data_IF_986586605426
#
_entry.id   IF_986586605426
#
_cell.length_a   1.000
_cell.length_b   1.000
_cell.length_c   1.000
_cell.angle_alpha   90.00
_cell.angle_beta   90.00
_cell.angle_gamma   90.00
#
_symmetry.space_group_name_H-M   'P 1'
#
loop_
_entity.id
_entity.type
_entity.pdbx_description
1 polymer ?
#
# COMPACT_ATOMS: atom_id res chain seq x y z
N UNK A 1 -11.12 27.74 -0.57
CA UNK A 1 -10.13 26.63 -0.90
C UNK A 1 -10.38 26.02 0.03
N UNK A 2 -10.43 25.02 0.48
CA UNK A 2 -10.22 23.94 1.95
C UNK A 2 -9.00 23.76 2.56
N UNK A 3 -8.87 24.10 3.66
CA UNK A 3 -7.53 24.25 4.04
C UNK A 3 -6.67 22.63 4.44
N UNK A 4 -7.79 21.78 4.05
CA UNK A 4 -7.56 20.16 3.59
C UNK A 4 -6.65 20.19 2.24
N UNK A 5 -7.03 20.22 1.56
CA UNK A 5 -6.11 20.43 0.04
C UNK A 5 -4.49 20.73 0.36
N UNK A 6 -4.26 22.26 0.90
CA UNK A 6 -3.05 22.60 1.33
C UNK A 6 -2.12 21.79 2.09
N UNK A 7 -2.70 20.70 3.03
CA UNK A 7 -2.07 19.93 4.21
C UNK A 7 -1.78 18.54 3.09
N UNK A 8 -2.14 18.07 2.05
CA UNK A 8 -2.28 17.18 1.02
C UNK A 8 -1.04 17.77 0.36
N UNK A 9 -0.79 18.78 -0.27
CA UNK A 9 0.24 19.48 -1.07
C UNK A 9 1.12 19.41 -0.03
N UNK A 10 1.20 19.99 1.03
CA UNK A 10 2.27 19.72 1.83
C UNK A 10 2.95 18.69 2.11
N UNK A 11 2.46 17.55 2.29
CA UNK A 11 2.87 16.24 2.62
C UNK A 11 3.86 15.71 1.28
N UNK A 12 2.53 15.87 -0.02
CA UNK A 12 3.36 15.78 -1.32
C UNK A 12 5.23 16.07 -1.22
N UNK A 13 4.97 17.39 -0.55
CA UNK A 13 6.34 18.44 -1.33
C UNK A 13 7.35 17.78 -0.04
N UNK A 14 7.24 17.22 1.23
CA UNK A 14 7.68 16.60 2.33
C UNK A 14 8.01 15.52 2.09
N UNK A 15 7.31 14.40 1.49
CA UNK A 15 7.68 13.15 1.37
C UNK A 15 8.24 12.93 -0.06
N UNK A 16 9.02 13.11 -0.60
CA UNK A 16 9.48 13.50 -1.83
C UNK A 16 9.67 11.85 -2.45
N UNK A 17 10.15 10.67 -1.55
CA UNK A 17 10.54 9.53 -1.56
C UNK A 17 9.25 9.51 -2.12
N UNK A 18 7.94 9.04 -1.94
CA UNK A 18 6.66 8.78 -2.43
C UNK A 18 6.65 8.94 -3.91
N UNK A 19 6.79 10.32 -4.44
CA UNK A 19 6.83 10.46 -6.18
C UNK A 19 8.25 10.23 -6.93
N UNK A 20 9.34 10.22 -6.13
CA UNK A 20 10.78 9.33 -6.85
C UNK A 20 10.62 8.05 -7.25
N UNK A 21 9.89 7.34 -6.00
CA UNK A 21 9.91 5.74 -6.28
C UNK A 21 9.33 5.27 -7.13
N UNK A 22 7.84 5.71 -7.33
CA UNK A 22 7.35 5.27 -8.64
C UNK A 22 7.51 5.88 -10.03
N UNK A 23 8.36 6.98 -9.72
CA UNK A 23 8.94 7.81 -10.91
C UNK A 23 10.33 7.28 -11.75
N UNK A 24 11.15 6.31 -10.37
CA UNK A 24 12.41 5.98 -11.42
C UNK A 24 12.01 4.73 -11.46
N UNK A 25 10.71 3.66 -10.86
CA UNK A 25 10.56 2.45 -11.35
C UNK A 25 9.65 2.63 -12.91
N UNK A 26 9.06 3.58 -13.26
CA UNK A 26 8.43 4.18 -14.39
C UNK A 26 9.67 4.03 -15.63
N UNK A 27 11.03 5.20 -14.87
CA UNK A 27 11.66 4.93 -16.07
C UNK A 27 12.67 4.10 -16.33
N UNK A 28 12.67 2.79 -15.39
CA UNK A 28 13.29 1.36 -15.78
C UNK A 28 11.88 0.79 -16.49
N UNK A 29 10.48 1.16 -16.03
CA UNK A 29 9.93 0.49 -16.88
C UNK A 29 9.92 0.78 -18.60
N UNK A 30 10.12 1.85 -18.69
CA UNK A 30 9.88 2.47 -20.10
C UNK A 30 11.32 2.37 -21.04
N UNK A 31 12.71 2.33 -20.29
CA UNK A 31 13.79 1.51 -20.65
C UNK A 31 13.84 0.27 -21.32
N UNK A 32 12.85 -0.30 -20.49
CA UNK A 32 12.87 -2.47 -21.03
C UNK A 32 12.00 -1.93 -22.07
N UNK A 33 10.91 -1.31 -21.92
CA UNK A 33 9.71 -0.82 -23.30
C UNK A 33 10.43 -0.53 -24.60
N UNK A 34 11.65 0.22 -24.41
CA UNK A 34 12.04 0.61 -25.62
C UNK A 34 13.07 -0.51 -25.88
N UNK A 35 13.25 -1.14 -24.77
CA UNK A 35 14.62 -2.22 -25.72
C UNK A 35 13.83 -3.08 -26.39
N UNK A 36 12.54 -3.75 -25.18
CA UNK A 36 11.43 -4.52 -26.24
C UNK A 36 11.29 -4.71 -27.67
N UNK A 37 11.08 -3.07 -27.89
CA UNK A 37 10.84 -2.45 -29.04
C UNK A 37 11.42 -2.61 -29.98
N UNK A 38 12.68 -2.47 -29.68
CA UNK A 38 14.41 -2.26 -30.84
C UNK A 38 15.07 -3.63 -30.62
N UNK A 39 14.51 -4.33 -29.88
CA UNK A 39 15.53 -6.14 -30.13
C UNK A 39 14.76 -6.97 -30.28
N UNK A 40 14.82 -7.54 -32.08
CA UNK A 40 14.19 -8.69 -32.19
C UNK A 40 14.22 -9.54 -31.86
N UNK A 41 15.57 -10.32 -31.26
CA UNK A 41 16.16 -11.53 -30.62
C UNK A 41 15.44 -11.59 -29.40
N UNK A 42 14.87 -10.70 -28.61
CA UNK A 42 14.09 -10.84 -27.38
C UNK A 42 13.17 -10.99 -27.70
N UNK A 43 12.00 -10.61 -28.46
CA UNK A 43 11.07 -11.03 -28.91
C UNK A 43 10.80 -12.56 -29.30
N UNK A 44 12.21 -12.94 -30.05
CA UNK A 44 12.26 -14.30 -30.43
C UNK A 44 12.44 -14.78 -29.67
N UNK A 45 13.25 -15.00 -28.58
CA UNK A 45 13.60 -15.85 -27.43
C UNK A 45 12.10 -15.89 -26.49
N UNK A 46 11.34 -14.97 -26.09
CA UNK A 46 10.17 -15.10 -25.53
C UNK A 46 9.06 -15.88 -25.88
N UNK A 47 9.18 -15.80 -27.32
CA UNK A 47 8.50 -16.99 -28.06
C UNK A 47 9.05 -18.38 -27.59
N UNK A 48 10.25 -18.53 -27.73
CA UNK A 48 10.73 -19.91 -28.05
C UNK A 48 10.40 -20.55 -26.66
N UNK A 49 10.76 -19.92 -25.60
CA UNK A 49 10.43 -19.91 -23.81
C UNK A 49 8.64 -20.66 -23.61
N UNK A 50 8.02 -19.86 -24.52
CA UNK A 50 6.47 -20.27 -24.19
C UNK A 50 5.73 -21.43 -25.23
N UNK A 51 6.41 -21.27 -26.60
CA UNK A 51 5.99 -22.76 -27.60
C UNK A 51 5.93 -24.55 -26.63
N UNK A 52 7.26 -24.75 -26.07
CA UNK A 52 7.37 -25.56 -25.45
C UNK A 52 6.48 -25.99 -24.05
N UNK A 53 5.32 -24.97 -24.07
CA UNK A 53 4.67 -25.29 -22.51
C UNK A 53 3.05 -26.06 -23.69
N UNK A 54 3.06 -26.33 -24.28
CA UNK A 54 1.88 -27.00 -25.10
C UNK A 54 0.14 -26.23 -25.09
N UNK A 55 -0.60 -26.60 -26.21
CA UNK A 55 -1.68 -26.27 -26.02
C UNK A 55 -2.26 -24.31 -26.32
N UNK A 56 -2.87 -23.76 -27.54
CA UNK A 56 -2.19 -22.20 -27.66
C UNK A 56 -3.11 -21.38 -27.64
N UNK A 57 -4.72 -21.92 -27.13
CA UNK A 57 -5.72 -21.43 -26.72
C UNK A 57 -5.76 -20.75 -25.82
N UNK A 58 -6.24 -21.56 -24.76
CA UNK A 58 -6.29 -21.21 -22.88
C UNK A 58 -5.24 -21.24 -22.69
N UNK A 59 -3.86 -21.19 -22.70
CA UNK A 59 -2.87 -20.53 -22.37
C UNK A 59 -2.61 -18.95 -22.89
N UNK A 60 -3.15 -18.04 -23.97
CA UNK A 60 -2.94 -16.70 -24.21
C UNK A 60 -3.92 -16.28 -22.85
N UNK A 61 -5.19 -16.49 -22.82
CA UNK A 61 -6.09 -15.24 -21.50
C UNK A 61 -5.70 -15.81 -20.49
N UNK A 62 -4.70 -16.93 -19.81
CA UNK A 62 -4.00 -17.25 -18.49
C UNK A 62 -3.07 -16.31 -18.45
N UNK A 63 -2.16 -16.35 -19.51
CA UNK A 63 -1.06 -15.46 -19.17
C UNK A 63 -0.72 -14.25 -19.71
N UNK A 64 -2.01 -13.51 -20.04
CA UNK A 64 -2.20 -12.13 -19.86
C UNK A 64 -2.43 -11.68 -18.90
N UNK A 65 -3.61 -12.80 -18.15
CA UNK A 65 -4.37 -12.07 -16.75
C UNK A 65 -3.26 -12.67 -15.64
N UNK A 66 -2.07 -13.78 -15.75
CA UNK A 66 -0.91 -13.36 -15.25
C UNK A 66 0.23 -12.57 -14.95
N UNK A 67 0.48 -12.01 -16.41
CA UNK A 67 1.05 -10.73 -16.49
C UNK A 67 -0.30 -9.32 -15.95
N UNK A 68 -0.67 -8.98 -16.01
CA UNK A 68 -2.12 -7.77 -15.37
C UNK A 68 -1.79 -8.26 -13.67
N UNK A 69 -2.15 -9.34 -13.33
CA UNK A 69 -2.28 -9.55 -11.92
C UNK A 69 -0.44 -9.56 -11.14
N UNK A 70 0.66 -9.65 -11.65
CA UNK A 70 2.22 -9.37 -11.20
C UNK A 70 2.17 -7.89 -11.32
N UNK A 71 1.73 -7.25 -12.62
CA UNK A 71 2.27 -5.73 -12.39
C UNK A 71 1.08 -5.05 -11.19
N UNK A 72 0.06 -5.60 -11.19
CA UNK A 72 -0.96 -5.11 -10.37
C UNK A 72 -0.31 -5.41 -9.46
N UNK A 73 -0.18 -6.63 -8.57
CA UNK A 73 0.66 -7.16 -7.62
C UNK A 73 1.88 -6.16 -7.20
N UNK A 74 2.81 -6.13 -8.11
CA UNK A 74 3.97 -5.62 -7.94
C UNK A 74 3.44 -4.13 -7.45
N UNK A 75 2.81 -2.81 -8.56
CA UNK A 75 2.37 -1.92 -8.49
C UNK A 75 1.69 -1.68 -6.95
N UNK A 76 1.57 -2.68 -6.52
CA UNK A 76 0.62 -2.75 -4.88
C UNK A 76 1.46 -2.73 -3.47
N UNK A 77 2.22 -4.34 -3.84
CA UNK A 77 3.62 -3.92 -2.90
C UNK A 77 4.44 -2.72 -2.70
N UNK A 78 4.87 -2.27 -3.44
CA UNK A 78 5.24 -0.52 -3.61
C UNK A 78 4.49 -0.06 -3.12
N UNK A 79 2.90 0.31 -3.28
CA UNK A 79 2.29 0.90 -2.31
C UNK A 79 2.58 0.54 -0.72
N UNK A 80 2.08 -0.63 -0.66
CA UNK A 80 2.21 -1.06 0.43
C UNK A 80 3.46 -0.60 1.57
N UNK A 81 4.60 -0.72 0.95
CA UNK A 81 5.92 -0.43 0.84
C UNK A 81 5.76 1.02 1.76
N UNK A 82 5.52 1.74 0.61
CA UNK A 82 5.86 3.48 0.84
C UNK A 82 4.83 3.57 1.53
N UNK A 83 3.40 3.47 1.81
CA UNK A 83 2.99 3.50 2.72
C UNK A 83 2.99 3.18 4.43
N UNK A 84 3.76 2.09 4.46
CA UNK A 84 4.59 1.33 5.80
C UNK A 84 5.35 2.37 6.42
N UNK A 85 6.06 2.93 5.30
CA UNK A 85 7.33 3.85 5.52
C UNK A 85 6.57 5.48 6.03
N UNK A 86 5.60 5.38 5.47
CA UNK A 86 5.09 6.94 5.52
C UNK A 86 4.05 7.12 6.62
N UNK A 87 3.18 6.39 6.91
CA UNK A 87 2.47 6.57 8.36
C UNK A 87 3.19 6.71 9.18
N UNK A 88 4.30 5.69 9.88
CA UNK A 88 5.46 6.30 11.26
C UNK A 88 6.39 7.15 11.46
N UNK A 89 6.94 7.91 10.23
CA UNK A 89 7.53 8.97 10.16
C UNK A 89 6.86 10.44 10.42
N UNK A 90 5.34 10.45 9.65
CA UNK A 90 4.13 11.63 9.62
C UNK A 90 4.42 12.54 10.60
N UNK A 91 3.78 12.02 11.81
CA UNK A 91 3.50 12.71 13.18
C UNK A 91 4.72 13.08 13.82
N UNK A 92 5.52 12.27 13.70
CA UNK A 92 7.01 12.14 14.63
C UNK A 92 7.60 13.26 13.59
N UNK A 93 7.76 13.59 12.49
CA UNK A 93 8.62 14.53 11.48
C UNK A 93 8.00 15.81 12.15
N UNK A 94 6.50 15.79 11.76
CA UNK A 94 5.83 17.22 12.17
C UNK A 94 6.19 18.03 13.54
N UNK A 95 6.67 17.15 14.44
CA UNK A 95 6.68 17.60 15.90
C UNK A 95 8.27 17.76 15.94
N UNK A 96 9.31 16.89 15.50
CA UNK A 96 10.89 17.07 15.52
C UNK A 96 11.30 18.56 14.90
N UNK A 97 10.34 18.54 13.78
CA UNK A 97 10.81 19.92 13.21
C UNK A 97 9.66 21.34 13.62
N UNK A 98 8.63 21.21 14.74
CA UNK A 98 8.27 21.81 15.70
C UNK A 98 6.41 22.41 14.82
N UNK A 99 6.82 22.44 13.43
CA UNK A 99 5.51 22.39 12.39
C UNK A 99 4.21 22.12 13.25
N UNK A 100 4.15 20.82 14.46
CA UNK A 100 3.07 20.55 15.24
C UNK A 100 2.31 21.68 15.86
N UNK A 101 3.28 22.82 16.55
CA UNK A 101 2.65 24.07 17.50
C UNK A 101 2.21 24.75 16.34
N UNK A 102 3.03 24.99 14.86
CA UNK A 102 2.20 25.89 14.02
C UNK A 102 0.85 25.28 13.63
N UNK A 103 0.66 23.93 13.38
CA UNK A 103 -0.35 23.67 13.27
C UNK A 103 -1.80 24.10 13.90
N UNK A 104 -1.79 24.20 15.62
CA UNK A 104 -2.04 24.52 16.27
C UNK A 104 -2.66 25.96 16.64
N UNK A 105 -1.77 26.54 16.09
CA UNK A 105 -2.49 27.79 15.81
C UNK A 105 -3.17 28.49 14.59
N UNK A 106 -3.22 27.69 13.83
CA UNK A 106 -4.32 27.38 13.03
C UNK A 106 -5.64 26.94 13.64
N UNK A 107 -6.57 27.11 12.62
CA UNK A 107 -8.45 26.94 13.07
C UNK A 107 -8.55 25.67 12.71
N UNK A 108 -7.43 24.75 12.45
CA UNK A 108 -7.09 22.78 12.18
C UNK A 108 -7.41 22.65 13.30
N UNK A 109 -9.03 21.53 13.47
CA UNK A 109 -9.08 20.69 14.32
C UNK A 109 -8.03 19.48 14.27
N UNK A 110 -7.59 18.42 15.63
CA UNK A 110 -6.66 17.74 15.45
C UNK A 110 -7.28 16.34 14.80
N UNK A 111 -8.62 16.51 14.60
CA UNK A 111 -8.93 14.98 13.99
C UNK A 111 -8.60 15.21 12.30
N UNK A 112 -8.75 16.59 12.22
CA UNK A 112 -8.49 16.87 10.53
C UNK A 112 -6.92 16.64 10.10
N UNK A 113 -6.75 17.03 11.46
CA UNK A 113 -4.76 16.61 11.07
C UNK A 113 -4.32 14.76 10.73
N UNK A 114 -4.72 14.24 11.71
CA UNK A 114 -4.98 12.52 11.34
C UNK A 114 -5.68 11.72 10.04
N UNK A 115 -6.85 12.29 9.33
CA UNK A 115 -7.57 12.05 8.57
C UNK A 115 -6.57 12.43 7.17
N UNK A 116 -6.21 13.28 7.17
CA UNK A 116 -5.33 13.63 6.49
C UNK A 116 -4.00 13.18 6.23
N UNK A 117 -3.50 12.75 7.30
CA UNK A 117 -2.46 11.47 7.00
C UNK A 117 -2.88 10.16 6.69
N UNK A 118 -4.07 9.75 6.92
CA UNK A 118 -4.50 8.71 6.76
C UNK A 118 -5.08 8.69 5.40
N UNK A 119 -5.72 9.54 4.76
CA UNK A 119 -6.06 9.88 3.13
C UNK A 119 -4.92 9.29 2.50
N UNK A 120 -3.67 10.35 2.82
CA UNK A 120 -2.19 10.15 2.01
C UNK A 120 -1.91 9.35 1.93
N UNK A 121 -1.53 8.16 3.11
CA UNK A 121 -1.11 7.09 3.18
C UNK A 121 -1.82 5.69 2.78
N UNK A 122 -3.34 6.34 2.81
CA UNK A 122 -4.20 4.85 2.10
C UNK A 122 -5.05 4.96 0.73
N UNK A 123 -4.90 6.44 0.60
CA UNK A 123 -5.18 6.76 -0.52
C UNK A 123 -4.87 7.60 -2.13
N UNK A 124 -4.12 8.44 -1.09
CA UNK A 124 -2.96 9.14 -2.37
C UNK A 124 -1.73 8.49 -2.91
N UNK A 125 -1.06 7.35 -1.71
CA UNK A 125 -0.09 6.78 -2.24
C UNK A 125 -0.39 5.84 -3.43
N UNK A 126 -1.16 5.13 -2.89
CA UNK A 126 -1.81 3.91 -4.40
C UNK A 126 -1.99 4.79 -5.06
N UNK A 127 -2.54 6.14 -5.31
CA UNK A 127 -3.17 6.73 -6.68
C UNK A 127 -2.21 7.01 -7.40
N UNK A 128 -0.77 7.58 -6.58
CA UNK A 128 0.57 7.97 -7.22
C UNK A 128 1.26 6.48 -8.21
N UNK A 129 0.99 5.29 -7.19
CA UNK A 129 1.72 4.26 -7.85
C UNK A 129 0.70 3.10 -8.70
N UNK A 130 -1.00 3.91 -8.94
CA UNK A 130 -1.51 3.14 -9.92
C UNK A 130 -1.36 3.84 -11.22
N UNK A 131 -0.26 4.74 -11.40
CA UNK A 131 0.34 5.55 -12.37
C UNK A 131 1.17 4.48 -13.53
N UNK A 132 2.18 3.48 -12.13
CA UNK A 132 2.77 2.47 -12.78
C UNK A 132 1.66 1.43 -13.79
N UNK A 133 0.91 1.04 -13.03
CA UNK A 133 -0.06 0.10 -13.55
C UNK A 133 -0.69 0.65 -15.27
N UNK A 134 -1.17 1.99 -14.86
CA UNK A 134 -1.17 2.71 -16.30
C UNK A 134 -0.38 2.32 -17.46
N UNK A 135 0.90 3.02 -16.87
CA UNK A 135 2.12 3.13 -17.69
C UNK A 135 2.44 1.81 -18.52
N UNK A 136 2.49 0.79 -17.24
CA UNK A 136 2.89 -0.40 -18.08
C UNK A 136 1.43 -1.17 -19.01
N UNK A 137 0.29 -0.85 -18.45
CA UNK A 137 -0.82 -1.55 -19.48
C UNK A 137 -0.81 -0.72 -20.77
N UNK A 138 -0.16 0.81 -21.00
CA UNK A 138 -0.64 1.30 -22.03
C UNK A 138 0.78 1.11 -22.77
N UNK A 139 2.26 0.25 -22.38
CA UNK A 139 3.38 0.08 -23.07
C UNK A 139 3.13 -1.08 -23.49
N UNK A 140 2.03 -2.14 -22.83
CA UNK A 140 2.17 -3.36 -23.49
C UNK A 140 0.44 -3.00 -24.19
N UNK A 141 0.17 -2.28 -24.09
CA UNK A 141 -1.03 -2.03 -25.70
C UNK A 141 -0.30 -1.58 -27.01
N UNK A 142 0.52 -0.15 -26.61
CA UNK A 142 1.10 -0.67 -27.95
C UNK A 142 2.11 -0.83 -28.02
N UNK A 143 2.80 -2.18 -27.11
CA UNK A 143 3.42 -3.11 -28.07
C UNK A 143 2.63 -4.31 -29.00
N UNK A 144 0.92 -4.34 -28.94
CA UNK A 144 0.12 -5.12 -29.23
C UNK A 144 -0.01 -4.12 -30.78
N UNK A 145 0.12 -3.03 -30.72
CA UNK A 145 -0.81 -2.38 -31.85
C UNK A 145 0.63 -2.19 -33.33
N UNK A 146 1.94 -2.41 -32.33
CA UNK A 146 2.90 -1.91 -33.43
C UNK A 146 3.82 -3.38 -34.14
N UNK A 147 3.37 -4.68 -33.22
CA UNK A 147 4.39 -5.95 -33.26
C UNK A 147 3.33 -6.75 -34.59
N UNK A 148 4.12 -6.87 -35.51
CA UNK A 148 2.93 -8.07 -36.09
C UNK A 148 2.85 -9.37 -35.26
N UNK A 149 1.44 -10.28 -36.26
CA UNK A 149 0.44 -10.98 -35.35
C UNK A 149 1.06 -11.81 -34.48
N UNK A 150 2.69 -11.97 -34.30
CA UNK A 150 2.96 -12.77 -33.22
C UNK A 150 3.06 -12.15 -31.59
N UNK A 151 3.15 -11.23 -31.57
CA UNK A 151 3.25 -10.87 -30.17
C UNK A 151 1.73 -10.24 -29.68
N UNK A 152 1.03 -10.00 -30.90
CA UNK A 152 -0.50 -10.20 -30.79
C UNK A 152 -1.65 -11.25 -30.10
N UNK A 153 -1.00 -12.35 -30.16
CA UNK A 153 -2.11 -13.50 -30.19
C UNK A 153 -1.35 -13.55 -28.36
N UNK A 154 -0.06 -13.46 -27.91
CA UNK A 154 0.25 -13.84 -26.60
C UNK A 154 -0.44 -11.98 -25.15
N UNK A 155 -1.14 -11.14 -26.03
CA UNK A 155 -1.16 -9.93 -25.13
C UNK A 155 -3.03 -9.85 -25.78
N UNK A 156 -3.36 -10.12 -25.34
CA UNK A 156 -5.17 -9.73 -25.86
C UNK A 156 -5.77 -8.67 -24.83
N UNK A 157 -4.54 -7.44 -25.03
CA UNK A 157 -5.30 -6.06 -24.61
C UNK A 157 -5.86 -5.75 -26.33
N UNK A 158 -6.86 -5.97 -26.21
CA UNK A 158 -7.52 -5.62 -27.70
C UNK A 158 -7.87 -4.29 -27.45
N UNK A 159 -8.17 -3.54 -26.48
CA UNK A 159 -8.84 -1.94 -26.92
C UNK A 159 -8.02 -1.20 -25.26
N UNK A 160 -7.99 0.41 -25.85
CA UNK A 160 -7.97 1.30 -24.66
C UNK A 160 -8.55 1.67 -23.62
N UNK A 161 -10.08 0.70 -23.61
CA UNK A 161 -11.05 0.17 -22.60
C UNK A 161 -10.43 -0.37 -21.44
N UNK A 162 -10.21 -1.97 -21.94
CA UNK A 162 -9.44 -2.81 -21.01
C UNK A 162 -8.35 -2.43 -20.32
N UNK A 163 -7.38 -1.20 -20.41
CA UNK A 163 -6.52 -0.58 -20.17
C UNK A 163 -7.36 0.69 -19.20
N UNK A 164 -8.37 1.24 -19.61
CA UNK A 164 -8.88 1.80 -18.64
C UNK A 164 -9.36 1.07 -17.35
N UNK A 165 -9.95 0.34 -17.81
CA UNK A 165 -11.00 -0.60 -17.00
C UNK A 165 -9.98 -1.44 -15.59
N UNK A 166 -8.87 -2.17 -16.53
CA UNK A 166 -8.18 -2.69 -15.32
C UNK A 166 -7.09 -1.24 -14.49
N UNK A 167 -7.10 -0.23 -14.60
CA UNK A 167 -6.74 0.58 -13.84
C UNK A 167 -7.81 0.97 -12.84
N UNK A 168 -8.48 1.62 -13.00
CA UNK A 168 -10.01 1.10 -12.20
C UNK A 168 -10.17 0.10 -11.32
N UNK A 169 -10.18 -1.33 -11.99
CA UNK A 169 -10.35 -2.40 -11.09
C UNK A 169 -8.76 -2.26 -9.97
N UNK A 170 -7.58 -2.03 -10.10
CA UNK A 170 -6.36 -1.80 -9.51
C UNK A 170 -6.79 -0.16 -8.06
N UNK A 171 -7.59 0.20 -8.49
CA UNK A 171 -7.80 1.37 -8.08
C UNK A 171 -9.03 1.21 -6.86
N UNK A 172 -9.61 0.45 -7.39
CA UNK A 172 -10.93 -0.63 -6.52
C UNK A 172 -10.19 -1.59 -5.59
N UNK A 173 -9.40 -2.38 -5.65
CA UNK A 173 -8.83 -3.36 -4.78
C UNK A 173 -7.96 -2.57 -3.80
N UNK A 174 -7.71 -1.40 -4.43
CA UNK A 174 -6.43 -0.30 -3.28
C UNK A 174 -7.15 0.29 -2.12
N UNK A 175 -8.75 0.49 -2.54
CA UNK A 175 -9.47 0.59 -1.67
C UNK A 175 -9.61 -0.20 -0.91
N UNK A 176 -9.90 -1.67 -1.00
CA UNK A 176 -9.97 -2.61 -0.19
C UNK A 176 -8.45 -2.90 0.99
N UNK A 177 -7.45 -2.69 0.11
CA UNK A 177 -6.18 -2.80 0.93
C UNK A 177 -6.13 -1.55 1.78
N UNK A 178 -6.66 -0.58 1.44
CA UNK A 178 -7.20 0.69 2.28
C UNK A 178 -7.50 0.41 3.38
N UNK A 179 -8.70 -0.22 3.53
CA UNK A 179 -9.83 -1.13 4.64
C UNK A 179 -8.49 -1.69 5.82
N UNK A 180 -8.09 -2.60 5.02
CA UNK A 180 -7.13 -3.73 5.42
C UNK A 180 -6.36 -2.90 6.28
N UNK A 181 -5.50 -2.26 5.82
CA UNK A 181 -4.40 -1.44 6.61
C UNK A 181 -5.04 -0.04 7.82
N UNK A 182 -6.15 0.15 7.40
CA UNK A 182 -6.63 1.27 8.48
C UNK A 182 -6.68 0.98 9.45
N UNK A 183 -6.56 -0.01 10.45
CA UNK A 183 -6.62 -0.28 11.94
C UNK A 183 -4.87 -0.29 12.13
N UNK A 184 -4.25 -0.71 11.53
CA UNK A 184 -2.55 -0.90 11.57
C UNK A 184 -2.41 0.33 11.86
N UNK A 185 -2.55 1.50 10.65
CA UNK A 185 -2.24 2.63 10.34
C UNK A 185 -2.15 4.09 11.40
N UNK A 186 -3.86 3.53 11.88
CA UNK A 186 -4.20 4.50 13.26
C UNK A 186 -3.36 3.77 14.34
N UNK A 187 -2.77 2.68 14.84
CA UNK A 187 -2.12 1.40 15.51
C UNK A 187 -0.81 2.34 15.44
N UNK A 188 -0.24 2.62 14.23
CA UNK A 188 1.30 3.30 13.60
C UNK A 188 1.14 4.83 13.96
N UNK A 189 -0.29 5.59 13.99
CA UNK A 189 0.17 6.87 14.75
C UNK A 189 0.30 7.21 15.78
N UNK A 190 -0.47 6.40 16.91
CA UNK A 190 -0.27 6.31 17.96
C UNK A 190 1.34 6.07 18.95
N UNK A 191 1.58 4.82 17.68
CA UNK A 191 2.75 4.69 18.40
C UNK A 191 4.16 5.78 18.28
N UNK A 192 3.91 5.88 17.18
CA UNK A 192 4.95 7.18 16.06
C UNK A 192 4.70 8.02 17.38
N UNK A 193 3.90 8.31 17.80
CA UNK A 193 3.68 9.59 18.97
C UNK A 193 4.62 9.71 20.03
N UNK A 194 4.48 8.37 20.67
CA UNK A 194 5.47 7.84 21.33
C UNK A 194 7.06 7.77 21.48
N UNK A 195 7.01 6.67 20.15
CA UNK A 195 8.57 6.28 20.34
C UNK A 195 9.17 6.60 19.30
N UNK A 196 10.67 6.79 19.72
CA UNK A 196 11.54 7.22 18.67
C UNK A 196 11.81 6.69 17.27
N UNK A 197 11.33 5.33 17.70
CA UNK A 197 11.28 4.35 15.75
C UNK A 197 10.23 3.17 16.05
N UNK A 198 9.26 3.94 15.11
CA UNK A 198 7.91 3.05 15.56
C UNK A 198 7.60 1.47 14.84
N UNK A 199 8.46 1.92 13.67
CA UNK A 199 8.68 0.96 12.91
C UNK A 199 9.36 -0.53 13.50
N UNK A 200 10.40 0.13 14.45
CA UNK A 200 10.97 -1.35 14.95
C UNK A 200 10.11 -1.87 16.16
N UNK A 201 9.60 -0.32 16.71
CA UNK A 201 8.75 -0.86 17.84
C UNK A 201 7.86 -1.91 17.67
N UNK A 202 6.78 -2.02 16.09
CA UNK A 202 5.89 -2.84 16.04
C UNK A 202 6.34 -3.85 14.97
N UNK A 203 7.43 -4.07 14.78
CA UNK A 203 7.94 -5.68 14.30
C UNK A 203 8.28 -5.74 15.90
N UNK A 204 9.31 -5.81 16.41
CA UNK A 204 10.23 -5.86 17.33
C UNK A 204 8.66 -6.74 18.42
N UNK A 205 8.00 -5.37 18.77
CA UNK A 205 7.01 -5.93 19.86
C UNK A 205 5.79 -7.16 19.56
N UNK A 206 5.61 -6.77 18.03
CA UNK A 206 4.63 -7.37 17.62
C UNK A 206 5.52 -9.24 17.67
N UNK A 207 6.53 -9.62 17.38
CA UNK A 207 7.30 -10.73 17.21
C UNK A 207 7.55 -11.23 18.73
N UNK A 208 7.98 -10.30 19.63
CA UNK A 208 8.27 -10.54 20.99
C UNK A 208 7.15 -11.05 21.39
N UNK A 209 5.44 -10.76 21.53
CA UNK A 209 4.26 -10.75 22.01
C UNK A 209 4.17 -12.37 21.17
N UNK A 210 4.36 -12.22 19.90
CA UNK A 210 3.84 -13.79 19.21
C UNK A 210 5.10 -15.06 20.28
N UNK A 211 6.41 -14.71 20.56
CA UNK A 211 6.61 -15.70 21.23
C UNK A 211 6.47 -15.65 22.34
N UNK A 212 6.62 -14.61 23.09
CA UNK A 212 5.96 -14.72 24.55
C UNK A 212 4.67 -15.17 24.87
N UNK A 213 3.83 -15.49 23.82
CA UNK A 213 2.83 -16.20 23.78
C UNK A 213 2.29 -17.07 23.74
N UNK A 214 3.43 -17.86 23.41
CA UNK A 214 3.73 -19.28 22.34
C UNK A 214 4.19 -19.89 23.82
N UNK A 215 5.51 -19.58 23.90
CA UNK A 215 6.49 -20.12 24.69
C UNK A 215 6.29 -19.93 26.55
N UNK A 216 5.56 -18.71 26.60
CA UNK A 216 5.43 -18.64 28.32
C UNK A 216 4.15 -18.98 28.68
N UNK A 217 3.25 -19.28 27.95
CA UNK A 217 1.79 -19.28 28.24
C UNK A 217 1.05 -20.32 27.61
N UNK A 218 1.65 -20.98 26.39
CA UNK A 218 1.70 -22.16 25.13
C UNK A 218 0.08 -21.62 24.85
N UNK A 219 -0.18 -20.37 25.13
CA UNK A 219 -1.22 -19.45 24.01
C UNK A 219 -0.82 -18.85 22.75
N UNK A 220 -1.74 -20.14 21.71
CA UNK A 220 -1.77 -19.86 20.55
C UNK A 220 -2.48 -18.64 19.21
N UNK A 221 -3.12 -18.27 20.48
CA UNK A 221 -4.48 -17.45 19.68
C UNK A 221 -3.85 -15.80 19.23
N UNK A 222 -2.28 -15.47 20.16
CA UNK A 222 -2.12 -14.01 19.81
C UNK A 222 -1.49 -14.62 18.39
N UNK A 223 -1.00 -16.18 18.35
CA UNK A 223 -0.18 -16.04 17.11
C UNK A 223 -0.96 -16.12 15.81
N UNK A 224 -1.98 -16.83 16.27
CA UNK A 224 -3.34 -17.06 15.22
C UNK A 224 -3.83 -15.78 14.67
N UNK A 225 -4.05 -14.58 15.69
CA UNK A 225 -4.74 -13.21 15.24
C UNK A 225 -3.76 -12.71 14.84
N UNK A 226 -2.24 -12.40 15.14
CA UNK A 226 -1.14 -11.76 14.13
C UNK A 226 -1.22 -11.97 12.75
N UNK A 227 -0.93 -13.85 12.45
CA UNK A 227 -0.92 -14.56 11.43
C UNK A 227 -2.24 -13.96 10.13
N UNK A 228 -3.21 -14.20 11.16
CA UNK A 228 -4.65 -13.75 9.81
C UNK A 228 -4.86 -12.12 9.61
N UNK A 229 -4.56 -11.51 10.64
CA UNK A 229 -4.80 -10.18 10.80
C UNK A 229 -3.60 -9.14 9.35
N UNK A 230 -2.54 -9.84 9.73
CA UNK A 230 -0.91 -9.36 9.19
C UNK A 230 -1.20 -9.77 7.50
N UNK A 231 -1.90 -10.99 6.83
CA UNK A 231 -2.02 -11.09 6.02
C UNK A 231 -2.39 -10.80 4.96
N UNK A 232 -3.70 -9.99 5.79
CA UNK A 232 -4.93 -9.37 5.10
C UNK A 232 -4.72 -8.45 3.83
N UNK A 233 -3.56 -7.19 4.05
CA UNK A 233 -3.56 -6.27 3.29
C UNK A 233 -2.57 -7.32 1.99
N UNK A 234 -1.78 -7.98 2.00
CA UNK A 234 -1.53 -9.01 1.26
C UNK A 234 -2.21 -9.97 0.54
N UNK A 235 -3.39 -10.78 0.82
CA UNK A 235 -4.04 -11.54 -0.13
C UNK A 235 -5.01 -10.09 -0.56
N UNK A 236 -5.41 -9.22 0.06
CA UNK A 236 -6.15 -8.34 -0.74
C UNK A 236 -5.55 -7.84 -2.39
N UNK A 237 -4.46 -8.11 -2.08
CA UNK A 237 -3.52 -8.09 -3.83
C UNK A 237 -4.02 -8.89 -4.98
N UNK A 238 -4.32 -10.31 -4.36
CA UNK A 238 -4.63 -11.35 -5.23
C UNK A 238 -6.01 -11.24 -6.04
N UNK A 239 -6.30 -12.03 -6.87
CA UNK A 239 -7.59 -12.01 -8.06
C UNK A 239 -8.93 -11.34 -7.36
N UNK A 240 -8.90 -12.17 -6.22
CA UNK A 240 -10.16 -12.01 -5.05
C UNK A 240 -9.86 -11.48 -3.62
N UNK A 241 -9.76 -9.86 -3.80
CA UNK A 241 -9.38 -8.75 -2.96
C UNK A 241 -9.91 -8.94 -1.58
N UNK A 242 -11.22 -9.73 -1.30
CA UNK A 242 -11.70 -9.93 -0.19
C UNK A 242 -11.71 -11.32 0.70
N UNK A 243 -10.53 -12.15 -0.16
CA UNK A 243 -10.61 -14.04 0.73
C UNK A 243 -9.79 -13.57 1.49
N UNK A 244 -9.20 -12.53 2.01
CA UNK A 244 -8.26 -12.39 3.27
C UNK A 244 -9.21 -12.07 4.47
N UNK A 245 -10.25 -11.36 4.27
CA UNK A 245 -11.36 -10.98 5.04
C UNK A 245 -11.72 -12.03 5.59
N UNK A 246 -12.56 -12.95 4.66
CA UNK A 246 -13.16 -14.21 5.08
C UNK A 246 -12.45 -15.55 5.79
N UNK A 247 -11.18 -14.99 5.31
CA UNK A 247 -10.20 -16.34 5.87
C UNK A 247 -9.82 -15.81 7.37
N UNK A 248 -9.60 -14.18 7.43
CA UNK A 248 -9.05 -14.25 9.01
C UNK A 248 -10.46 -14.46 9.71
N UNK A 249 -11.53 -14.76 9.66
CA UNK A 249 -12.91 -14.92 10.70
C UNK A 249 -13.28 -13.54 11.42
N UNK A 250 -14.50 -13.61 11.24
CA UNK A 250 -15.50 -12.63 11.72
C UNK A 250 -14.66 -11.59 13.09
N UNK A 251 -14.46 -13.14 13.79
CA UNK A 251 -14.00 -12.45 15.62
C UNK A 251 -12.51 -11.49 15.37
N UNK A 252 -11.93 -11.96 14.58
CA UNK A 252 -10.40 -11.20 14.57
C UNK A 252 -10.34 -10.59 13.98
N UNK A 253 -11.60 -9.86 12.78
CA UNK A 253 -11.62 -8.52 12.39
C UNK A 253 -12.27 -7.53 13.19
N UNK A 254 -13.23 -8.07 13.96
CA UNK A 254 -13.87 -7.46 15.29
C UNK A 254 -12.61 -7.03 16.51
N UNK A 255 -12.19 -7.80 16.65
CA UNK A 255 -10.87 -7.51 17.61
C UNK A 255 -9.98 -6.29 17.00
N UNK A 256 -9.57 -6.34 15.40
CA UNK A 256 -8.48 -5.62 14.81
C UNK A 256 -8.91 -4.73 14.81
N UNK A 257 -10.26 -4.45 14.32
CA UNK A 257 -10.91 -2.93 14.04
C UNK A 257 -10.99 -2.11 15.44
N UNK A 258 -11.28 -2.61 16.45
CA UNK A 258 -11.51 -2.39 18.14
C UNK A 258 -9.81 -2.34 18.19
N UNK A 259 -9.30 -2.18 17.93
CA UNK A 259 -7.80 -2.06 18.16
C UNK A 259 -7.44 -0.62 17.44
N UNK A 260 -8.01 -0.43 16.32
CA UNK A 260 -7.86 0.34 15.59
C UNK A 260 -8.02 1.41 15.84
N UNK A 261 -9.44 1.15 16.80
CA UNK A 261 -10.71 2.30 16.92
C UNK A 261 -9.68 2.95 18.30
N UNK A 262 -8.96 1.98 19.20
CA UNK A 262 -8.45 2.43 20.35
C UNK A 262 -7.12 3.29 20.27
N UNK A 263 -6.08 2.55 19.25
CA UNK A 263 -5.27 3.14 18.47
C UNK A 263 -5.52 4.85 18.16
N UNK A 264 -6.53 4.58 17.46
CA UNK A 264 -6.75 6.55 17.26
C UNK A 264 -7.47 7.03 18.45
N UNK A 265 -8.02 7.08 19.23
CA UNK A 265 -8.94 7.46 20.02
C UNK A 265 -7.32 7.73 21.11
N UNK A 266 -6.72 6.98 21.70
CA UNK A 266 -5.41 7.01 22.15
C UNK A 266 -4.30 8.46 21.06
N UNK A 267 -4.25 8.08 20.03
CA UNK A 267 -3.58 9.38 19.28
C UNK A 267 -4.08 10.82 19.23
N UNK A 268 -5.18 10.84 19.26
CA UNK A 268 -6.03 12.26 19.27
C UNK A 268 -5.79 12.57 20.45
N UNK A 269 -5.63 11.78 21.63
CA UNK A 269 -5.62 12.49 23.12
C UNK A 269 -4.19 12.99 23.23
N UNK A 270 -3.29 12.08 22.94
CA UNK A 270 -1.58 12.50 22.92
C UNK A 270 -1.26 13.53 21.95
N UNK A 271 -1.74 14.01 20.78
CA UNK A 271 -2.30 15.22 19.95
C UNK A 271 -2.64 16.34 20.82
N UNK A 272 -3.07 16.18 22.21
CA UNK A 272 -4.01 17.28 22.36
C UNK A 272 -2.73 17.81 23.80
N UNK A 273 -2.31 16.88 24.10
CA UNK A 273 -0.46 16.94 25.26
C UNK A 273 0.72 17.66 24.69
N UNK A 274 1.22 18.61 25.90
CA UNK A 274 2.65 19.01 25.29
C UNK A 274 3.61 18.18 25.43
N UNK A 275 3.81 17.44 26.04
CA UNK A 275 4.77 16.16 26.10
C UNK A 275 3.96 14.85 25.96
N UNK A 276 3.90 14.28 24.68
CA UNK A 276 3.18 12.87 24.30
C UNK A 276 4.86 12.05 24.73
N UNK A 277 4.07 12.01 25.99
CA UNK A 277 4.96 10.21 27.27
C UNK A 277 3.45 9.58 27.90
N UNK A 278 3.70 8.66 27.82
CA UNK A 278 2.99 7.77 28.39
C UNK A 278 2.88 7.90 30.05
N UNK A 279 3.88 8.69 30.72
CA UNK A 279 3.80 9.21 31.86
C UNK A 279 2.84 10.62 31.88
N UNK A 280 2.79 11.36 30.68
CA UNK A 280 1.78 12.78 30.83
C UNK A 280 0.35 12.18 30.55
N UNK A 281 0.14 11.33 29.87
CA UNK A 281 -1.31 10.65 30.00
C UNK A 281 -1.80 10.24 31.30
N UNK A 282 -0.76 9.78 32.32
CA UNK A 282 -1.13 9.78 33.34
C UNK A 282 -1.02 10.59 34.36
N UNK A 283 -0.36 11.30 34.37
CA UNK A 283 -0.41 12.87 35.58
C UNK A 283 -1.20 13.65 35.01
N UNK A 284 -2.57 14.03 34.31
CA UNK A 284 -3.30 14.72 33.64
C UNK A 284 -4.35 14.50 34.09
N UNK A 285 -4.99 13.86 35.61
CA UNK A 285 -5.75 14.01 36.34
C UNK A 285 -4.94 14.49 37.66
#
# INVERSE_FOLDING_TARGET
>A
MHSSFYMIEKELIEHKMITRVPLFILACGFLIFISLLMNTNIQGNLFYEMQVSGDISDIHQGFASNINLFIASAAGLVSLVLSSLYLPKTLRKERQEGSSMFWRSMPVSHLTTHIVKLVFGLLVIPVICSTLVLAADLSLWVINQVSDQQLSLLINKESVFYVLFNWLGFLARMVVVALALLPLACITLMISQVVGSPVLFMVVGGYALKWLSVYLFGFHGISEFLNAVLSIPLKALSPNPFSGFTEAGIVNLVVYYALGAGGLAVSLMLSKTNEPSLKGLFSGH
#
